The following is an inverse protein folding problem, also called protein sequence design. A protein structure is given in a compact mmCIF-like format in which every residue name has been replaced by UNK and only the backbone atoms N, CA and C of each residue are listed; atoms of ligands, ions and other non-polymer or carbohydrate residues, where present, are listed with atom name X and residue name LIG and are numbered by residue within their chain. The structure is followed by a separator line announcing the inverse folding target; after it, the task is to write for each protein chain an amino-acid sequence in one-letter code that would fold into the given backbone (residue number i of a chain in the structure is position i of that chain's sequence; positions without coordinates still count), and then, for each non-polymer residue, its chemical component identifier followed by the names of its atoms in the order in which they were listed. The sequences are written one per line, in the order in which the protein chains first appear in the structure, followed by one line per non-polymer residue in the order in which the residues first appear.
data_IF_195826308650
#
_entry.id   IF_195826308650
#
_cell.length_a   1.000
_cell.length_b   1.000
_cell.length_c   1.000
_cell.angle_alpha   90.00
_cell.angle_beta   90.00
_cell.angle_gamma   90.00
#
_symmetry.space_group_name_H-M   'P 1'
#
loop_
_entity.id
_entity.type
_entity.pdbx_description
1 polymer ?
#
# COMPACT_ATOMS: atom_id res chain seq x y z
N UNK A 1 20.52 42.27 -56.44
CA UNK A 1 20.32 42.90 -58.04
C UNK A 1 18.92 42.06 -58.09
N UNK A 2 17.93 42.51 -58.21
CA UNK A 2 16.74 41.97 -59.00
C UNK A 2 16.44 42.44 -60.47
N UNK A 3 17.10 41.63 -61.61
CA UNK A 3 16.51 41.68 -62.83
C UNK A 3 15.66 42.36 -63.27
N UNK A 4 15.28 43.13 -63.78
CA UNK A 4 13.95 43.50 -63.94
C UNK A 4 14.27 43.21 -66.01
N UNK A 5 13.28 42.45 -66.05
CA UNK A 5 13.09 41.77 -67.61
C UNK A 5 12.13 43.03 -67.84
N UNK A 6 12.10 43.49 -69.16
CA UNK A 6 11.86 44.41 -70.19
C UNK A 6 10.43 45.04 -69.90
N UNK A 7 10.17 46.17 -70.42
CA UNK A 7 8.59 46.52 -70.49
C UNK A 7 7.79 46.40 -71.07
N UNK A 8 6.72 45.29 -70.90
CA UNK A 8 5.89 45.30 -72.41
C UNK A 8 4.25 46.07 -71.36
N UNK A 9 3.73 46.63 -72.10
CA UNK A 9 2.63 47.61 -72.11
C UNK A 9 1.54 46.58 -71.06
N UNK A 10 0.95 47.09 -69.94
CA UNK A 10 -0.01 45.56 -69.08
C UNK A 10 -0.82 46.29 -68.26
N UNK A 11 -1.97 45.89 -67.69
CA UNK A 11 -2.39 46.75 -66.45
C UNK A 11 -1.76 46.78 -64.98
N UNK A 12 -1.79 47.75 -64.87
CA UNK A 12 -0.73 47.80 -63.23
C UNK A 12 -1.93 46.93 -62.21
N UNK A 13 -1.86 45.75 -61.69
CA UNK A 13 -3.04 45.00 -60.98
C UNK A 13 -3.71 45.97 -59.65
N UNK A 14 -2.99 46.95 -59.01
CA UNK A 14 -3.12 48.01 -58.27
C UNK A 14 -3.96 48.95 -58.53
N UNK A 15 -3.74 49.63 -59.72
CA UNK A 15 -4.61 51.03 -60.36
C UNK A 15 -5.01 50.75 -61.52
N UNK A 16 -5.09 49.60 -62.28
CA UNK A 16 -5.59 48.99 -63.63
C UNK A 16 -5.50 49.88 -64.69
N UNK A 17 -4.69 50.76 -64.73
CA UNK A 17 -4.20 51.49 -65.62
C UNK A 17 -2.92 51.24 -66.82
N UNK A 18 -3.33 51.06 -67.95
CA UNK A 18 -2.35 50.83 -68.99
C UNK A 18 -0.86 51.51 -69.14
N UNK A 19 0.28 50.88 -68.90
CA UNK A 19 1.46 51.38 -68.50
C UNK A 19 2.35 50.90 -68.71
N UNK A 20 3.96 51.47 -68.50
CA UNK A 20 4.58 50.01 -68.56
C UNK A 20 4.66 49.88 -67.17
N UNK A 21 5.09 48.28 -66.88
CA UNK A 21 4.93 47.80 -65.68
C UNK A 21 5.87 46.45 -65.67
N UNK A 22 6.22 46.59 -64.48
CA UNK A 22 7.18 45.31 -64.05
C UNK A 22 6.57 44.48 -63.35
N UNK A 23 7.05 43.48 -63.84
CA UNK A 23 6.68 41.60 -63.03
C UNK A 23 7.58 41.77 -61.83
N UNK A 24 6.80 41.03 -60.79
CA UNK A 24 7.31 40.41 -59.58
C UNK A 24 7.42 39.52 -59.85
N UNK A 25 8.72 38.66 -59.94
CA UNK A 25 9.30 37.06 -59.77
C UNK A 25 8.95 36.34 -58.86
N UNK A 26 7.71 36.62 -58.02
CA UNK A 26 7.26 35.98 -56.84
C UNK A 26 5.85 35.87 -57.55
N UNK A 27 5.19 36.32 -57.29
CA UNK A 27 3.74 36.89 -57.15
C UNK A 27 2.93 36.59 -58.94
N UNK A 28 4.25 36.71 -60.19
CA UNK A 28 4.41 37.19 -61.19
C UNK A 28 2.99 37.75 -61.58
N UNK A 29 2.59 39.31 -61.04
CA UNK A 29 1.70 40.31 -61.00
C UNK A 29 2.59 41.04 -61.99
N UNK A 30 1.52 41.88 -62.71
CA UNK A 30 2.42 43.50 -63.56
C UNK A 30 2.16 44.07 -61.99
N UNK A 31 3.16 45.22 -62.19
CA UNK A 31 2.63 46.49 -61.49
C UNK A 31 3.32 47.15 -62.08
N UNK A 32 2.34 48.73 -62.41
CA UNK A 32 3.18 49.66 -61.89
C UNK A 32 4.59 50.20 -61.59
N UNK A 33 5.37 50.94 -62.14
CA UNK A 33 6.97 51.18 -61.42
C UNK A 33 6.83 51.72 -60.14
N UNK A 34 5.81 52.59 -59.90
CA UNK A 34 5.22 53.24 -58.58
C UNK A 34 4.93 52.19 -57.61
N UNK A 35 3.65 51.47 -57.86
CA UNK A 35 3.19 50.34 -57.50
C UNK A 35 4.23 49.06 -56.92
N UNK A 36 5.28 49.01 -57.76
CA UNK A 36 6.16 48.33 -57.39
C UNK A 36 7.08 48.52 -56.78
N UNK A 37 7.21 49.68 -56.13
CA UNK A 37 7.80 50.01 -54.78
C UNK A 37 6.89 49.90 -54.31
N UNK A 38 5.92 50.28 -53.83
CA UNK A 38 5.16 49.98 -52.85
C UNK A 38 4.76 48.45 -52.39
N UNK A 39 5.01 47.49 -53.56
CA UNK A 39 4.36 46.02 -53.22
C UNK A 39 5.90 46.02 -52.92
N UNK A 40 6.97 46.21 -53.12
CA UNK A 40 8.78 45.69 -52.61
C UNK A 40 8.34 46.26 -51.05
N UNK A 41 8.13 47.66 -50.41
CA UNK A 41 8.41 47.83 -49.40
C UNK A 41 7.11 47.15 -48.61
N UNK A 42 6.63 46.97 -48.95
CA UNK A 42 5.53 45.65 -48.43
C UNK A 42 6.40 44.25 -48.06
N UNK A 43 6.98 43.82 -48.62
CA UNK A 43 7.77 42.57 -48.63
C UNK A 43 8.94 42.85 -48.19
N UNK A 44 9.63 44.08 -47.60
CA UNK A 44 10.53 44.48 -46.58
C UNK A 44 10.20 44.73 -45.15
N UNK A 45 8.92 45.14 -45.37
CA UNK A 45 7.98 45.08 -43.56
C UNK A 45 8.34 43.71 -43.49
N UNK A 46 7.51 42.83 -44.25
CA UNK A 46 7.10 41.50 -43.83
C UNK A 46 8.73 40.53 -43.57
N UNK A 47 9.57 40.94 -44.21
CA UNK A 47 11.13 40.27 -44.11
C UNK A 47 11.34 41.11 -42.23
N UNK A 48 11.37 42.38 -42.44
CA UNK A 48 11.35 42.65 -41.09
C UNK A 48 11.03 41.81 -39.82
N UNK A 49 9.56 41.56 -40.07
CA UNK A 49 8.88 41.12 -39.13
C UNK A 49 9.20 39.44 -38.90
N UNK A 50 9.61 39.20 -39.97
CA UNK A 50 10.40 37.63 -39.96
C UNK A 50 11.77 37.43 -39.00
N UNK A 51 12.69 38.97 -39.28
CA UNK A 51 13.69 39.13 -38.64
C UNK A 51 13.79 39.71 -37.32
N UNK A 52 12.89 39.65 -36.73
CA UNK A 52 12.75 39.93 -35.25
C UNK A 52 11.93 39.20 -34.88
N UNK A 53 11.25 38.37 -35.58
CA UNK A 53 10.72 36.83 -35.13
C UNK A 53 11.84 36.24 -34.93
N UNK A 54 12.65 35.72 -35.42
CA UNK A 54 13.75 35.10 -35.80
C UNK A 54 15.18 35.21 -34.60
N UNK A 55 15.18 36.67 -34.47
CA UNK A 55 16.09 37.35 -33.57
C UNK A 55 15.10 36.84 -31.63
N UNK A 56 14.10 37.02 -31.76
CA UNK A 56 13.15 36.66 -30.32
C UNK A 56 13.18 34.56 -30.08
N UNK A 57 13.38 34.46 -31.47
CA UNK A 57 13.30 32.45 -31.29
C UNK A 57 14.91 32.64 -30.69
N UNK A 58 15.72 33.14 -31.35
CA UNK A 58 17.14 32.88 -30.73
C UNK A 58 17.41 33.36 -29.43
N UNK A 59 17.04 35.02 -29.01
CA UNK A 59 17.24 34.90 -27.43
C UNK A 59 16.09 33.73 -26.94
N UNK A 60 15.41 33.28 -26.65
CA UNK A 60 14.63 31.91 -26.11
C UNK A 60 15.37 30.93 -26.55
N UNK A 61 16.07 30.21 -27.68
CA UNK A 61 16.90 29.36 -27.53
C UNK A 61 18.31 29.58 -26.68
N UNK A 62 18.86 30.57 -26.33
CA UNK A 62 19.97 31.01 -25.52
C UNK A 62 19.68 30.96 -24.27
N UNK A 63 18.38 31.78 -24.14
CA UNK A 63 17.68 31.18 -22.80
C UNK A 63 17.56 29.89 -21.88
N UNK A 64 17.14 28.95 -23.04
CA UNK A 64 16.99 27.46 -23.18
C UNK A 64 18.40 26.79 -22.71
N UNK A 65 19.16 27.35 -23.56
CA UNK A 65 20.59 26.60 -23.85
C UNK A 65 21.25 26.96 -22.14
N UNK A 66 21.18 28.49 -21.92
CA UNK A 66 21.96 29.12 -21.10
C UNK A 66 21.67 28.19 -19.42
N UNK A 67 20.43 28.08 -19.48
CA UNK A 67 19.85 27.77 -17.85
C UNK A 67 19.31 26.04 -17.77
N UNK A 68 20.05 24.73 -18.21
CA UNK A 68 18.98 23.46 -18.69
C UNK A 68 18.22 23.54 -17.05
N UNK A 69 18.10 23.83 -15.95
CA UNK A 69 17.83 23.52 -14.64
C UNK A 69 16.35 23.72 -14.46
N UNK A 70 16.14 25.06 -15.83
CA UNK A 70 14.71 25.92 -16.19
C UNK A 70 13.66 25.27 -17.01
N UNK A 71 14.16 23.99 -17.84
CA UNK A 71 13.74 22.91 -18.83
C UNK A 71 12.54 21.92 -17.87
N UNK A 72 11.35 22.51 -18.71
CA UNK A 72 10.24 21.88 -17.90
C UNK A 72 10.31 20.32 -17.34
N UNK A 73 11.13 19.65 -18.11
CA UNK A 73 11.29 17.92 -17.72
C UNK A 73 12.61 17.75 -16.77
N UNK A 74 13.89 18.73 -16.58
CA UNK A 74 14.12 18.93 -15.31
C UNK A 74 13.84 19.32 -14.47
N UNK A 75 12.90 20.09 -14.28
CA UNK A 75 12.09 20.72 -13.05
C UNK A 75 11.37 19.47 -12.76
N UNK A 76 10.51 18.41 -13.33
CA UNK A 76 9.80 17.30 -13.05
C UNK A 76 10.86 16.26 -12.65
N UNK A 77 11.72 16.19 -12.95
CA UNK A 77 13.06 15.01 -12.40
C UNK A 77 13.29 15.81 -10.99
N UNK A 78 13.57 17.26 -11.23
CA UNK A 78 14.19 17.86 -9.55
C UNK A 78 13.28 17.62 -8.44
N UNK A 79 11.68 18.00 -8.86
CA UNK A 79 10.83 17.39 -8.00
C UNK A 79 10.66 15.91 -7.33
N UNK A 80 10.37 15.34 -9.03
CA UNK A 80 10.66 13.91 -8.33
C UNK A 80 11.89 13.22 -7.50
N UNK A 81 12.86 13.78 -7.50
CA UNK A 81 14.32 13.78 -6.59
C UNK A 81 13.61 14.40 -5.18
N UNK A 82 13.11 15.43 -5.16
CA UNK A 82 12.78 15.82 -3.66
C UNK A 82 11.86 15.26 -3.08
N UNK A 83 10.67 14.51 -3.82
CA UNK A 83 9.47 14.34 -3.14
C UNK A 83 9.93 12.23 -2.75
N UNK A 84 10.63 11.94 -3.71
CA UNK A 84 11.52 10.45 -3.35
C UNK A 84 12.33 10.60 -2.09
N UNK A 85 13.20 11.84 -2.19
CA UNK A 85 14.10 11.91 -0.79
C UNK A 85 12.99 12.02 0.66
N UNK A 86 11.82 12.86 0.19
CA UNK A 86 11.26 13.14 1.60
C UNK A 86 10.57 12.14 1.70
N UNK A 87 9.79 11.34 1.05
CA UNK A 87 9.38 9.91 1.40
C UNK A 87 10.61 9.22 1.81
N UNK A 88 11.83 8.89 1.81
CA UNK A 88 12.73 7.90 2.33
C UNK A 88 12.71 8.89 3.57
N UNK A 89 12.79 9.99 3.88
CA UNK A 89 13.53 10.42 5.20
C UNK A 89 12.18 10.22 6.18
N UNK A 90 11.05 10.55 5.80
CA UNK A 90 9.73 10.27 6.49
C UNK A 90 9.20 8.85 7.21
N UNK A 91 9.74 7.64 6.06
CA UNK A 91 9.93 6.33 6.36
C UNK A 91 10.97 6.06 7.36
N UNK A 92 12.17 6.22 7.31
CA UNK A 92 13.42 6.14 7.82
C UNK A 92 13.01 7.08 9.70
N UNK A 93 12.09 8.14 9.40
CA UNK A 93 11.99 8.71 10.87
C UNK A 93 10.80 7.99 11.49
N UNK A 94 9.49 7.26 10.64
CA UNK A 94 8.79 6.53 11.63
C UNK A 94 9.49 5.37 12.04
N UNK A 95 10.45 4.47 11.33
CA UNK A 95 11.10 3.32 11.26
C UNK A 95 12.25 3.45 12.55
N UNK A 96 12.67 4.89 13.41
CA UNK A 96 13.20 5.12 14.01
C UNK A 96 12.43 5.52 15.41
N UNK A 97 10.87 6.12 15.21
CA UNK A 97 10.79 6.10 16.54
C UNK A 97 9.77 4.76 16.60
N UNK A 98 9.68 4.22 15.81
CA UNK A 98 9.07 2.69 16.34
C UNK A 98 10.06 2.04 17.10
N UNK A 99 11.42 1.83 17.17
CA UNK A 99 12.53 1.73 17.75
C UNK A 99 12.63 2.27 19.46
N UNK A 100 12.53 3.27 19.00
CA UNK A 100 12.58 4.12 20.60
C UNK A 100 11.67 3.62 21.30
N UNK A 101 10.34 3.84 20.50
CA UNK A 101 8.95 3.27 21.75
C UNK A 101 9.13 2.06 22.18
N UNK A 102 9.68 1.26 20.91
CA UNK A 102 9.78 -0.11 21.58
C UNK A 102 11.01 -0.27 22.99
N UNK A 103 11.83 0.33 22.48
CA UNK A 103 13.20 0.32 23.46
C UNK A 103 12.64 0.48 24.52
N UNK A 104 12.06 2.20 24.53
CA UNK A 104 11.56 2.62 25.85
C UNK A 104 10.91 1.64 26.60
N UNK A 105 9.70 1.05 26.15
CA UNK A 105 8.62 0.50 27.12
C UNK A 105 9.33 -1.06 27.26
N UNK A 106 10.45 -1.13 26.66
CA UNK A 106 11.31 -2.46 27.21
C UNK A 106 12.07 -2.59 28.11
N UNK A 107 12.84 -1.26 28.11
CA UNK A 107 13.62 -0.72 29.31
C UNK A 107 12.83 -0.60 30.50
N UNK A 108 11.91 -0.11 30.51
CA UNK A 108 11.16 0.31 31.22
C UNK A 108 10.49 -1.32 32.07
N UNK A 109 10.05 -2.23 31.13
CA UNK A 109 9.74 -3.59 32.05
C UNK A 109 10.84 -4.50 32.32
N UNK A 110 12.12 -3.82 31.95
CA UNK A 110 13.29 -4.84 32.67
C UNK A 110 13.61 -4.06 33.66
N UNK A 111 13.72 -2.61 33.51
CA UNK A 111 13.59 -2.11 35.16
C UNK A 111 12.36 -2.31 36.04
N UNK A 112 11.19 -2.68 35.82
CA UNK A 112 10.51 -3.40 36.66
C UNK A 112 10.73 -4.67 36.78
N UNK A 113 11.46 -5.40 36.26
CA UNK A 113 11.56 -6.93 36.86
C UNK A 113 12.80 -7.15 37.72
N UNK A 114 14.01 -6.04 37.11
CA UNK A 114 14.60 -5.49 38.44
C UNK A 114 14.83 -5.02 39.45
N UNK A 115 13.69 -4.27 40.12
CA UNK A 115 13.30 -3.55 40.90
C UNK A 115 12.43 -4.94 41.81
N UNK A 116 11.94 -6.03 41.33
CA UNK A 116 10.65 -6.79 41.71
C UNK A 116 12.19 -8.06 42.57
N UNK A 117 13.24 -8.39 41.71
CA UNK A 117 14.63 -8.82 42.05
C UNK A 117 14.66 -8.54 43.16
N UNK A 118 15.47 -7.32 43.32
CA UNK A 118 15.60 -6.72 44.17
C UNK A 118 15.14 -6.55 45.22
N UNK A 119 13.66 -6.48 45.07
CA UNK A 119 12.53 -6.73 46.42
C UNK A 119 13.03 -7.82 46.97
N UNK A 120 12.74 -9.05 46.25
CA UNK A 120 12.74 -10.46 46.89
C UNK A 120 13.95 -11.05 47.93
N UNK A 121 14.81 -10.61 46.98
CA UNK A 121 16.80 -10.47 47.58
C UNK A 121 16.29 -9.79 48.96
N UNK A 122 15.97 -8.56 49.16
CA UNK A 122 15.94 -8.84 50.33
C UNK A 122 14.86 -9.01 51.34
N UNK A 123 13.69 -9.31 51.14
CA UNK A 123 12.98 -10.19 51.75
C UNK A 123 13.45 -11.57 52.43
N UNK A 124 14.07 -12.37 51.50
CA UNK A 124 14.37 -13.57 51.75
C UNK A 124 15.90 -13.47 52.26
N UNK A 125 16.61 -12.37 52.32
CA UNK A 125 18.24 -12.14 52.98
C UNK A 125 17.49 -11.83 54.90
N UNK A 126 16.66 -10.87 54.48
CA UNK A 126 16.04 -10.48 55.88
C UNK A 126 14.97 -11.22 56.85
N UNK A 127 14.44 -12.20 56.09
CA UNK A 127 14.31 -13.63 56.77
C UNK A 127 14.92 -14.85 57.03
N UNK A 128 16.26 -14.74 56.40
CA UNK A 128 17.16 -15.78 56.22
C UNK A 128 16.90 -16.90 55.29
N UNK A 129 15.59 -17.04 54.71
CA UNK A 129 15.43 -17.98 53.96
C UNK A 129 15.59 -17.83 52.38
N UNK A 130 16.41 -18.68 52.17
CA UNK A 130 17.57 -18.84 51.00
C UNK A 130 17.81 -20.11 50.57
N UNK A 131 17.67 -20.86 49.20
CA UNK A 131 18.29 -22.08 49.60
C UNK A 131 18.95 -21.94 47.69
N UNK A 132 19.92 -22.93 47.66
CA UNK A 132 20.44 -23.03 46.13
C UNK A 132 19.37 -22.77 45.22
N UNK A 133 18.78 -23.58 45.09
CA UNK A 133 17.15 -23.35 44.41
C UNK A 133 17.11 -21.53 43.96
N UNK A 134 17.15 -20.47 44.86
CA UNK A 134 16.63 -18.96 44.51
C UNK A 134 17.94 -18.88 44.20
N UNK A 135 19.39 -18.98 44.47
CA UNK A 135 20.21 -18.28 44.18
C UNK A 135 20.40 -18.50 42.63
N UNK A 136 20.00 -19.82 42.53
CA UNK A 136 19.86 -20.50 40.56
C UNK A 136 18.74 -19.34 40.12
N UNK A 137 18.17 -19.37 40.28
CA UNK A 137 16.55 -19.24 39.73
C UNK A 137 16.92 -17.07 39.87
N UNK A 138 17.40 -16.62 40.76
CA UNK A 138 17.70 -15.12 40.64
C UNK A 138 19.02 -14.79 39.87
N UNK A 139 20.08 -15.96 39.55
CA UNK A 139 20.90 -16.06 38.29
C UNK A 139 20.61 -15.62 37.25
N UNK A 140 19.87 -16.59 37.12
CA UNK A 140 19.13 -17.04 35.62
C UNK A 140 18.44 -15.91 35.53
N UNK A 141 17.31 -15.47 35.94
CA UNK A 141 17.01 -14.12 36.26
C UNK A 141 17.71 -12.50 35.59
N UNK A 142 18.70 -12.26 36.41
CA UNK A 142 19.99 -11.68 36.05
C UNK A 142 20.63 -11.72 34.23
N UNK A 143 20.89 -13.08 34.06
CA UNK A 143 21.15 -13.64 33.10
C UNK A 143 20.38 -13.56 31.35
N UNK A 144 18.91 -13.43 31.79
CA UNK A 144 18.13 -13.63 30.41
C UNK A 144 17.85 -11.84 30.82
N UNK A 145 17.64 -11.16 31.84
CA UNK A 145 17.30 -9.45 31.85
C UNK A 145 18.69 -8.92 30.69
N UNK A 146 19.72 -9.60 31.05
CA UNK A 146 21.27 -8.91 30.15
C UNK A 146 21.55 -9.03 28.86
N UNK A 147 20.77 -10.57 28.63
CA UNK A 147 21.25 -10.96 27.28
C UNK A 147 20.00 -10.01 26.70
N UNK A 148 18.79 -9.34 27.14
CA UNK A 148 17.39 -9.22 26.46
C UNK A 148 18.25 -7.76 26.49
N UNK A 149 18.74 -7.04 27.06
CA UNK A 149 19.68 -5.72 27.03
C UNK A 149 20.96 -5.65 25.94
N UNK A 150 21.43 -6.94 26.10
CA UNK A 150 22.37 -6.31 25.13
C UNK A 150 21.97 -6.84 23.57
N UNK A 151 20.75 -7.54 23.51
CA UNK A 151 20.39 -8.37 22.27
C UNK A 151 18.97 -8.48 22.15
N UNK A 152 18.23 -7.75 22.10
CA UNK A 152 16.64 -7.53 22.23
C UNK A 152 16.05 -8.38 21.02
N UNK A 153 15.77 -9.60 21.20
CA UNK A 153 15.45 -10.47 20.00
C UNK A 153 14.04 -9.85 19.08
N UNK A 154 13.48 -8.83 19.95
CA UNK A 154 12.00 -8.20 19.30
C UNK A 154 12.64 -7.22 18.29
N UNK A 155 13.69 -7.06 17.89
CA UNK A 155 13.99 -5.45 17.21
C UNK A 155 15.11 -6.66 15.89
N UNK A 156 14.47 -6.70 14.16
CA UNK A 156 15.29 -7.13 14.03
C UNK A 156 15.16 -6.20 12.43
N UNK A 157 16.12 -5.82 11.92
CA UNK A 157 16.75 -4.87 10.97
C UNK A 157 17.09 -5.69 9.52
N UNK A 158 16.42 -5.90 8.39
CA UNK A 158 16.72 -6.44 7.20
C UNK A 158 16.67 -5.86 6.51
N UNK A 159 17.46 -6.05 5.27
CA UNK A 159 17.95 -4.98 4.13
C UNK A 159 17.47 -5.85 3.18
N UNK A 160 16.73 -4.73 2.22
CA UNK A 160 16.04 -5.36 1.02
C UNK A 160 16.68 -4.10 0.10
N UNK A 161 17.54 -4.85 -1.05
CA UNK A 161 18.30 -4.03 -1.85
C UNK A 161 17.32 -4.29 -3.20
N UNK A 162 16.88 -2.75 -3.74
CA UNK A 162 16.79 -2.59 -5.55
C UNK A 162 17.62 -2.15 -5.92
N UNK A 163 17.53 -1.66 -7.58
CA UNK A 163 18.71 -1.39 -8.26
C UNK A 163 18.89 0.38 -7.91
N UNK A 164 17.44 0.76 -7.25
CA UNK A 164 17.48 2.39 -6.97
C UNK A 164 17.38 2.85 -5.20
N UNK A 165 17.09 1.65 -4.47
CA UNK A 165 16.99 2.73 -2.90
C UNK A 165 17.02 0.81 -2.16
N UNK A 166 18.14 0.85 -1.48
CA UNK A 166 18.18 0.23 0.03
C UNK A 166 17.06 0.25 0.74
N UNK A 167 16.45 -0.24 0.92
CA UNK A 167 15.17 -0.06 1.37
C UNK A 167 15.39 -0.87 3.34
N UNK A 168 15.11 -0.40 4.39
CA UNK A 168 15.71 -1.02 5.37
C UNK A 168 14.22 -1.35 5.98
N UNK A 169 13.93 -2.46 6.74
CA UNK A 169 12.63 -3.15 7.36
C UNK A 169 13.13 -3.12 8.25
N UNK A 170 12.13 -2.31 9.74
CA UNK A 170 12.53 -2.79 10.48
C UNK A 170 11.03 -3.65 11.57
N UNK A 171 11.89 -4.93 11.37
CA UNK A 171 10.43 -5.82 11.94
C UNK A 171 10.93 -5.64 13.14
N UNK A 172 9.92 -4.98 14.31
CA UNK A 172 9.89 -4.97 15.61
C UNK A 172 8.73 -6.77 15.33
N UNK A 173 9.22 -7.82 15.73
CA UNK A 173 8.42 -8.93 16.36
C UNK A 173 8.22 -8.09 17.64
N UNK A 174 6.80 -7.71 17.55
CA UNK A 174 6.42 -7.87 18.68
C UNK A 174 6.30 -9.28 18.97
N UNK A 175 6.80 -9.94 20.03
CA UNK A 175 6.35 -10.96 20.14
C UNK A 175 5.12 -11.24 20.36
N UNK A 176 4.35 -12.03 19.44
CA UNK A 176 3.07 -12.01 19.78
C UNK A 176 2.93 -11.96 21.41
N UNK A 177 1.59 -11.45 21.64
CA UNK A 177 1.62 -11.41 23.29
C UNK A 177 0.94 -12.83 23.31
N UNK A 178 1.92 -13.72 23.35
CA UNK A 178 2.31 -14.42 24.05
C UNK A 178 2.87 -13.82 25.36
N UNK A 179 1.93 -12.56 25.81
CA UNK A 179 1.54 -12.42 27.46
C UNK A 179 2.52 -14.04 28.28
N UNK A 180 3.57 -13.78 29.05
CA UNK A 180 4.12 -14.90 29.86
C UNK A 180 3.19 -15.64 30.52
N UNK A 181 1.61 -15.46 30.25
CA UNK A 181 0.58 -16.29 30.77
C UNK A 181 1.26 -17.16 31.39
N UNK A 182 1.85 -17.03 32.85
CA UNK A 182 2.53 -17.68 34.02
C UNK A 182 1.71 -18.76 34.14
N UNK A 183 1.64 -20.37 34.04
CA UNK A 183 1.16 -21.58 33.42
C UNK A 183 -0.50 -21.60 34.41
N UNK A 184 -0.34 -20.65 35.35
CA UNK A 184 -1.99 -20.73 36.13
C UNK A 184 -2.88 -19.36 36.09
N UNK A 185 -2.08 -18.58 35.08
CA UNK A 185 -3.29 -17.30 34.33
C UNK A 185 -4.20 -18.04 34.29
N UNK A 186 -4.98 -17.28 34.65
CA UNK A 186 -7.13 -17.86 34.31
C UNK A 186 -7.33 -16.84 33.70
N UNK A 187 -8.51 -16.76 32.78
CA UNK A 187 -8.79 -15.74 31.69
C UNK A 187 -10.16 -15.26 33.01
N UNK A 188 -10.42 -14.30 33.10
CA UNK A 188 -12.11 -13.97 33.47
C UNK A 188 -13.02 -14.47 32.70
N UNK A 189 -14.09 -15.33 33.77
CA UNK A 189 -14.76 -16.05 32.96
C UNK A 189 -16.34 -15.28 32.39
N UNK A 190 -16.03 -13.79 32.27
CA UNK A 190 -17.11 -13.06 31.42
C UNK A 190 -16.58 -12.64 30.90
N UNK A 191 -16.61 -12.69 29.57
CA UNK A 191 -16.98 -11.87 28.38
C UNK A 191 -17.68 -10.33 28.25
N UNK A 192 -17.22 -9.72 27.57
CA UNK A 192 -17.64 -8.64 27.52
C UNK A 192 -18.28 -8.37 25.75
N UNK A 193 -19.33 -8.26 25.20
CA UNK A 193 -19.53 -7.55 23.76
C UNK A 193 -18.95 -6.57 23.02
N UNK A 194 -18.26 -6.56 22.73
CA UNK A 194 -17.58 -5.80 21.54
C UNK A 194 -18.04 -4.93 20.27
N UNK A 195 -18.94 -6.29 19.58
CA UNK A 195 -19.85 -5.71 18.39
C UNK A 195 -21.00 -6.59 18.94
N UNK A 196 -21.74 -6.03 17.44
CA UNK A 196 -23.22 -6.52 17.77
C UNK A 196 -24.21 -6.21 18.93
N UNK A 197 -24.65 -7.62 19.43
CA UNK A 197 -25.11 -7.46 20.75
C UNK A 197 -26.73 -7.26 20.57
N UNK A 198 -27.25 -6.48 19.60
CA UNK A 198 -28.76 -5.94 19.35
C UNK A 198 -29.46 -6.95 18.66
N UNK A 199 -29.80 -8.28 18.74
CA UNK A 199 -29.88 -9.20 17.87
C UNK A 199 -29.81 -9.17 16.55
N UNK A 200 -30.10 -10.69 16.29
CA UNK A 200 -30.01 -11.04 14.96
C UNK A 200 -30.39 -9.99 13.73
N UNK A 201 -29.51 -9.70 12.46
CA UNK A 201 -30.30 -8.72 11.30
C UNK A 201 -29.46 -8.16 10.92
N UNK A 202 -29.71 -7.26 9.94
CA UNK A 202 -28.94 -6.59 8.95
C UNK A 202 -28.44 -5.26 9.47
N UNK A 203 -28.94 -4.61 10.56
CA UNK A 203 -28.21 -3.39 11.21
C UNK A 203 -26.68 -3.21 11.45
N UNK A 204 -26.84 -1.66 11.24
CA UNK A 204 -25.15 -2.00 11.61
C UNK A 204 -24.94 -2.01 12.77
N UNK A 205 -25.50 -2.51 13.96
CA UNK A 205 -25.59 -2.62 15.17
C UNK A 205 -25.94 -3.95 15.52
N UNK A 206 -26.00 -4.74 14.24
CA UNK A 206 -26.66 -6.12 14.60
C UNK A 206 -25.70 -7.00 13.61
N UNK A 207 -25.45 -8.50 13.72
CA UNK A 207 -24.79 -9.30 13.42
C UNK A 207 -25.62 -10.37 12.93
N UNK A 208 -25.60 -11.22 12.35
CA UNK A 208 -26.26 -12.87 11.77
C UNK A 208 -25.32 -13.83 11.41
N UNK A 209 -25.34 -14.79 12.63
CA UNK A 209 -24.31 -15.81 12.53
C UNK A 209 -22.82 -15.52 12.04
N UNK A 210 -22.44 -14.41 12.38
CA UNK A 210 -20.33 -14.37 12.21
C UNK A 210 -19.89 -15.41 12.81
N UNK A 211 -18.98 -15.47 11.62
CA UNK A 211 -18.21 -17.37 11.83
C UNK A 211 -16.80 -17.08 12.24
N UNK A 212 -16.06 -15.56 12.38
CA UNK A 212 -14.81 -15.55 12.25
C UNK A 212 -14.52 -14.25 11.87
N UNK A 213 -13.19 -13.17 12.73
CA UNK A 213 -12.82 -11.69 12.62
C UNK A 213 -11.72 -12.05 12.76
N UNK A 214 -10.82 -11.06 12.18
CA UNK A 214 -9.34 -9.94 12.44
C UNK A 214 -9.16 -8.94 13.53
N UNK A 215 -8.39 -8.63 13.89
CA UNK A 215 -8.47 -7.50 14.29
C UNK A 215 -6.99 -6.94 14.10
N UNK A 216 -7.26 -5.61 14.04
CA UNK A 216 -5.60 -5.33 13.51
C UNK A 216 -4.90 -4.61 14.29
N UNK A 217 -3.91 -3.41 13.78
CA UNK A 217 -3.02 -2.79 14.71
C UNK A 217 -3.80 -1.58 15.55
N UNK A 218 -4.96 -1.01 14.70
CA UNK A 218 -5.43 0.23 15.56
C UNK A 218 -6.73 -0.69 16.36
N UNK A 219 -6.44 -1.81 16.88
CA UNK A 219 -8.00 -2.50 17.38
C UNK A 219 -9.07 -2.43 16.20
N UNK A 220 -9.28 -2.26 15.16
CA UNK A 220 -10.49 -2.16 14.17
C UNK A 220 -10.74 -4.15 13.92
N UNK A 221 -11.86 -4.11 14.19
CA UNK A 221 -12.08 -5.87 14.18
C UNK A 221 -12.81 -6.14 12.55
N UNK A 222 -12.61 -6.88 12.37
CA UNK A 222 -13.34 -6.94 10.46
C UNK A 222 -13.86 -8.42 10.83
N UNK A 223 -15.10 -8.48 10.95
CA UNK A 223 -16.31 -9.37 11.29
C UNK A 223 -16.54 -10.19 9.70
N UNK A 224 -16.48 -11.85 9.67
CA UNK A 224 -17.19 -12.31 8.40
C UNK A 224 -18.57 -12.37 9.10
N UNK A 225 -19.79 -11.89 8.48
CA UNK A 225 -20.86 -11.58 9.05
C UNK A 225 -21.38 -12.62 8.27
N UNK A 226 -21.43 -13.91 8.02
CA UNK A 226 -22.05 -14.64 7.23
C UNK A 226 -23.15 -15.06 6.90
N UNK A 227 -24.41 -14.84 7.51
CA UNK A 227 -25.78 -14.96 7.23
C UNK A 227 -26.00 -13.83 6.25
N UNK A 228 -25.78 -12.74 6.40
CA UNK A 228 -25.95 -11.11 6.04
C UNK A 228 -24.60 -11.46 4.81
N UNK A 229 -24.01 -12.31 4.65
CA UNK A 229 -23.36 -11.97 3.42
C UNK A 229 -22.48 -10.88 3.16
N UNK A 230 -21.69 -10.46 4.37
CA UNK A 230 -20.93 -9.13 4.19
C UNK A 230 -19.50 -9.48 4.98
N UNK A 231 -18.58 -8.38 5.41
CA UNK A 231 -17.82 -8.43 5.88
C UNK A 231 -17.86 -6.62 6.71
N UNK A 232 -18.00 -6.68 7.88
CA UNK A 232 -18.13 -5.59 8.62
C UNK A 232 -16.81 -4.86 9.45
N UNK A 233 -16.35 -3.90 8.94
CA UNK A 233 -15.38 -2.89 10.25
C UNK A 233 -16.33 -2.95 11.10
N UNK A 234 -15.70 -2.99 12.56
CA UNK A 234 -16.26 -2.15 14.11
C UNK A 234 -14.97 -1.59 14.42
N UNK A 235 -14.82 -0.72 14.68
CA UNK A 235 -14.16 0.20 15.42
C UNK A 235 -13.95 -0.14 16.80
N UNK A 236 -12.99 0.09 17.76
CA UNK A 236 -12.86 -0.23 19.07
C UNK A 236 -14.21 1.19 19.65
N UNK A 237 -14.93 0.35 19.90
CA UNK A 237 -15.91 1.07 21.21
C UNK A 237 -16.86 2.38 19.99
N UNK A 238 -17.00 1.58 19.22
CA UNK A 238 -17.98 2.03 18.07
C UNK A 238 -19.40 1.43 18.67
N UNK A 239 -20.68 1.92 18.23
CA UNK A 239 -22.01 1.80 18.78
C UNK A 239 -22.12 0.66 17.85
N UNK A 240 -22.03 0.80 16.20
CA UNK A 240 -22.23 0.56 14.66
C UNK A 240 -21.12 -0.06 14.11
N UNK A 241 -20.87 -1.24 13.15
CA UNK A 241 -20.00 -1.53 12.30
C UNK A 241 -20.36 -0.38 10.83
N UNK A 242 -19.30 -0.69 9.91
CA UNK A 242 -19.52 -0.37 8.97
C UNK A 242 -19.31 -1.70 7.57
N UNK A 243 -19.96 -1.67 6.48
CA UNK A 243 -19.78 -2.90 5.44
C UNK A 243 -18.67 -2.39 4.49
N UNK A 244 -17.86 -3.03 5.04
CA UNK A 244 -16.64 -2.56 4.03
C UNK A 244 -16.53 -3.60 2.76
N UNK A 245 -17.05 -4.99 2.70
CA UNK A 245 -17.64 -5.77 1.58
C UNK A 245 -18.47 -6.62 1.55
N UNK A 246 -18.95 -6.91 0.40
CA UNK A 246 -20.38 -7.59 0.14
C UNK A 246 -21.38 -6.72 0.28
N UNK A 247 -22.42 -7.31 1.06
CA UNK A 247 -23.61 -6.82 1.36
C UNK A 247 -24.30 -6.14 0.25
N UNK A 248 -24.40 -6.79 -1.23
CA UNK A 248 -25.24 -6.39 -2.31
C UNK A 248 -25.87 -7.86 -2.32
N UNK A 249 -26.69 -8.02 -0.95
CA UNK A 249 -27.43 -9.86 -0.91
C UNK A 249 -26.65 -10.85 -1.41
N UNK A 250 -27.01 -11.83 -1.42
CA UNK A 250 -25.68 -12.99 -1.67
C UNK A 250 -25.40 -13.31 -3.48
N UNK A 251 -24.66 -13.66 -3.26
CA UNK A 251 -24.27 -13.86 -5.16
C UNK A 251 -23.04 -14.09 -4.84
N UNK A 252 -22.27 -14.94 -6.50
CA UNK A 252 -21.30 -14.89 -7.39
C UNK A 252 -20.69 -14.08 -7.81
N UNK A 253 -21.41 -12.36 -8.26
CA UNK A 253 -20.55 -11.36 -8.42
C UNK A 253 -19.70 -10.97 -7.78
N UNK A 254 -18.29 -10.31 -8.90
CA UNK A 254 -17.27 -9.89 -8.16
C UNK A 254 -17.54 -8.51 -6.88
N UNK A 255 -18.56 -8.16 -7.15
CA UNK A 255 -19.32 -6.83 -5.80
C UNK A 255 -20.29 -7.62 -4.80
N UNK A 256 -19.87 -9.03 -4.88
CA UNK A 256 -21.15 -9.74 -4.23
C UNK A 256 -20.29 -10.97 -3.49
N UNK A 257 -20.81 -11.76 -2.49
CA UNK A 257 -20.33 -12.36 -1.23
C UNK A 257 -20.98 -13.66 -0.96
N UNK A 258 -21.00 -14.82 -0.94
CA UNK A 258 -22.02 -15.57 -0.35
C UNK A 258 -21.40 -16.92 0.65
N UNK A 259 -21.71 -16.19 1.96
CA UNK A 259 -21.67 -16.54 3.20
C UNK A 259 -19.90 -16.75 3.45
N UNK A 260 -19.17 -14.97 3.52
CA UNK A 260 -18.18 -15.29 3.93
C UNK A 260 -17.85 -16.19 5.51
N UNK A 261 -16.82 -16.49 5.33
CA UNK A 261 -16.32 -17.72 6.91
C UNK A 261 -15.23 -16.83 7.37
N UNK A 262 -14.37 -16.33 6.75
CA UNK A 262 -13.24 -15.69 7.28
C UNK A 262 -12.48 -14.49 6.82
N UNK A 263 -11.71 -13.27 7.44
CA UNK A 263 -11.43 -12.49 7.43
C UNK A 263 -9.92 -12.31 7.16
N UNK A 264 -9.21 -11.30 6.66
CA UNK A 264 -7.50 -11.25 7.18
C UNK A 264 -7.33 -10.15 6.53
N UNK A 265 -6.45 -9.42 7.15
CA UNK A 265 -5.88 -7.81 6.20
C UNK A 265 -4.42 -8.40 5.47
N UNK A 266 -4.83 -8.28 4.17
CA UNK A 266 -3.10 -8.25 3.73
C UNK A 266 -2.49 -6.31 3.54
N UNK A 267 -2.21 -6.27 4.77
CA UNK A 267 -1.61 -4.68 5.08
C UNK A 267 -0.32 -4.17 4.00
N UNK A 268 0.10 -5.28 3.45
CA UNK A 268 1.22 -4.68 2.19
C UNK A 268 0.64 -4.23 1.01
N UNK A 269 -0.75 -5.40 0.36
CA UNK A 269 -1.54 -4.33 -0.39
C UNK A 269 -2.81 -3.92 -0.28
N UNK A 270 -2.92 -3.73 0.62
CA UNK A 270 -3.90 -2.84 1.49
C UNK A 270 -5.43 -3.77 1.21
N UNK A 271 -5.63 -4.80 1.37
CA UNK A 271 -6.59 -5.23 0.52
C UNK A 271 -7.23 -6.70 1.98
N UNK A 272 -8.56 -6.58 1.91
CA UNK A 272 -8.97 -7.91 2.59
C UNK A 272 -8.69 -9.27 1.74
N UNK A 273 -8.52 -10.44 2.31
CA UNK A 273 -8.33 -11.67 1.83
C UNK A 273 -9.65 -12.06 2.81
N UNK A 274 -10.58 -12.75 1.64
CA UNK A 274 -11.72 -12.94 2.10
C UNK A 274 -12.48 -14.95 1.49
N UNK A 275 -12.59 -15.79 2.92
CA UNK A 275 -12.66 -16.97 2.39
C UNK A 275 -14.48 -17.17 2.17
N UNK A 276 -14.80 -16.96 1.26
CA UNK A 276 -16.03 -16.97 0.45
C UNK A 276 -16.50 -18.37 -0.28
N UNK A 277 -17.22 -18.54 1.02
CA UNK A 277 -17.21 -20.32 1.29
C UNK A 277 -18.67 -20.70 0.38
N UNK A 278 -19.98 -20.26 0.30
CA UNK A 278 -20.68 -20.55 -0.42
C UNK A 278 -20.53 -20.23 -1.82
N UNK A 279 -19.22 -19.41 -2.13
CA UNK A 279 -19.06 -19.35 -3.64
C UNK A 279 -17.57 -20.16 -3.73
N UNK A 280 -16.91 -20.87 -3.07
CA UNK A 280 -16.61 -22.14 -3.20
C UNK A 280 -15.19 -21.58 -3.47
N UNK A 281 -14.95 -20.03 -3.59
CA UNK A 281 -13.30 -19.35 -3.46
C UNK A 281 -12.62 -17.91 -2.21
N UNK A 282 -11.63 -18.00 -2.62
CA UNK A 282 -10.78 -17.35 -1.81
C UNK A 282 -10.83 -15.63 -2.73
N UNK A 283 -10.87 -15.20 -2.07
CA UNK A 283 -11.26 -13.51 -2.64
C UNK A 283 -10.15 -12.33 -2.16
N UNK A 284 -9.57 -11.50 -2.99
CA UNK A 284 -9.01 -10.39 -2.50
C UNK A 284 -9.95 -9.44 -2.80
N UNK A 285 -10.03 -8.62 -1.99
CA UNK A 285 -10.98 -7.00 -1.59
C UNK A 285 -10.30 -5.98 -1.32
N UNK A 286 -10.37 -4.62 -2.44
CA UNK A 286 -9.56 -3.25 -1.74
C UNK A 286 -9.97 -3.11 -0.69
N UNK A 287 -8.99 -2.20 0.09
CA UNK A 287 -9.85 -2.10 1.33
C UNK A 287 -10.59 -0.52 1.41
N UNK A 288 -10.03 0.54 0.57
CA UNK A 288 -10.33 1.83 -0.35
C UNK A 288 -10.89 1.53 -1.40
N UNK A 289 -11.65 2.52 -1.55
CA UNK A 289 -12.19 2.64 -3.28
C UNK A 289 -12.55 1.51 -3.83
N UNK A 290 -12.77 0.55 -3.27
CA UNK A 290 -13.07 -0.91 -3.99
C UNK A 290 -13.91 -1.66 -3.99
N UNK A 291 -15.17 -1.38 -5.25
CA UNK A 291 -16.36 -1.54 -5.01
C UNK A 291 -16.29 -3.35 -5.48
N UNK A 292 -15.48 -4.20 -5.87
CA UNK A 292 -15.44 -4.86 -6.24
C UNK A 292 -13.79 -6.25 -5.62
N UNK A 293 -14.66 -7.39 -5.12
CA UNK A 293 -13.08 -8.21 -5.24
C UNK A 293 -12.69 -9.06 -6.41
N UNK A 294 -11.59 -9.83 -6.15
CA UNK A 294 -11.22 -10.58 -7.39
C UNK A 294 -10.72 -12.02 -6.80
N UNK A 295 -11.15 -13.12 -7.29
CA UNK A 295 -11.22 -14.38 -7.28
C UNK A 295 -9.42 -14.52 -7.45
N UNK A 296 -8.67 -14.82 -5.97
CA UNK A 296 -7.10 -15.51 -6.02
C UNK A 296 -7.23 -16.56 -6.32
N UNK A 297 -7.71 -17.46 -5.52
CA UNK A 297 -8.48 -19.12 -5.55
C UNK A 297 -9.65 -19.65 -5.82
N UNK A 298 -9.80 -20.82 -6.61
CA UNK A 298 -10.93 -21.18 -7.03
C UNK A 298 -11.12 -22.30 -6.95
N UNK A 299 -12.18 -23.02 -6.68
CA UNK A 299 -12.78 -24.56 -6.60
C UNK A 299 -12.25 -25.06 -5.05
N UNK A 300 -12.18 -24.33 -3.83
CA UNK A 300 -12.11 -24.31 -2.61
C UNK A 300 -13.00 -24.22 -1.93
N UNK A 301 -13.61 -24.82 -1.11
CA UNK A 301 -14.29 -24.74 0.15
C UNK A 301 -14.07 -24.53 1.21
N UNK A 302 -13.32 -23.25 1.39
CA UNK A 302 -12.37 -22.34 2.26
C UNK A 302 -13.36 -22.24 3.39
N UNK A 303 -12.99 -22.26 5.04
CA UNK A 303 -13.48 -22.46 6.22
C UNK A 303 -12.73 -21.50 6.35
N UNK A 304 -11.63 -22.02 7.13
CA UNK A 304 -10.44 -20.94 7.94
C UNK A 304 -9.33 -20.44 6.63
N UNK A 305 -8.67 -19.27 7.02
CA UNK A 305 -7.37 -18.65 6.79
C UNK A 305 -6.56 -18.23 7.39
N UNK A 306 -5.46 -18.46 7.06
CA UNK A 306 -4.37 -17.34 7.89
C UNK A 306 -2.71 -17.20 6.82
N UNK A 307 -1.98 -16.35 7.14
CA UNK A 307 -0.66 -15.92 6.63
C UNK A 307 0.10 -16.44 7.92
N UNK A 308 1.44 -16.68 7.27
CA UNK A 308 2.49 -16.45 7.91
C UNK A 308 3.51 -15.27 7.83
N UNK A 309 4.36 -15.11 8.49
CA UNK A 309 5.53 -13.48 7.98
C UNK A 309 5.71 -13.74 6.54
N UNK A 310 6.26 -14.75 5.81
CA UNK A 310 6.58 -15.02 4.80
C UNK A 310 5.95 -14.20 3.81
N UNK A 311 4.44 -14.47 4.11
CA UNK A 311 2.86 -13.92 2.79
C UNK A 311 2.82 -15.41 2.63
N UNK A 312 2.84 -16.27 2.77
CA UNK A 312 2.42 -17.23 2.38
C UNK A 312 0.76 -17.92 3.16
N UNK A 313 -0.15 -17.93 2.03
CA UNK A 313 -1.87 -17.92 2.75
C UNK A 313 -2.07 -19.36 2.82
N UNK A 314 -1.94 -19.81 4.17
CA UNK A 314 -3.11 -21.25 4.45
C UNK A 314 -4.46 -21.47 4.31
N UNK A 315 -4.78 -22.44 3.30
CA UNK A 315 -6.59 -22.39 3.89
C UNK A 315 -7.05 -23.64 4.20
N UNK A 316 -7.92 -24.06 5.05
CA UNK A 316 -8.66 -25.32 5.13
C UNK A 316 -9.64 -25.26 4.29
N UNK A 317 -9.39 -26.60 3.56
CA UNK A 317 -10.67 -26.92 2.61
C UNK A 317 -11.53 -27.88 3.39
N UNK A 318 -12.79 -27.34 3.32
CA UNK A 318 -13.72 -28.13 4.70
C UNK A 318 -14.36 -29.49 4.52
N UNK A 319 -14.72 -29.35 2.40
CA UNK A 319 -14.96 -30.80 1.67
C UNK A 319 -13.81 -31.57 1.39
N UNK A 320 -12.77 -31.05 1.08
CA UNK A 320 -11.41 -31.92 0.84
C UNK A 320 -10.58 -32.32 2.50
N UNK A 321 -11.17 -31.71 3.20
CA UNK A 321 -10.44 -32.33 3.96
C UNK A 321 -8.77 -32.11 4.59
N UNK A 322 -8.79 -30.64 4.00
CA UNK A 322 -6.94 -30.57 4.16
C UNK A 322 -6.58 -29.11 4.28
N UNK A 323 -5.34 -29.21 4.46
CA UNK A 323 -4.75 -27.75 4.59
C UNK A 323 -4.30 -27.66 3.46
N UNK A 324 -4.15 -26.54 2.76
CA UNK A 324 -2.82 -25.82 1.53
C UNK A 324 -2.01 -24.91 1.82
N UNK A 325 -0.95 -24.52 1.47
CA UNK A 325 -0.10 -23.40 1.25
C UNK A 325 0.29 -23.06 0.00
N UNK A 326 -0.23 -21.64 0.11
CA UNK A 326 -0.11 -21.12 -1.18
C UNK A 326 0.84 -19.92 -1.24
N UNK A 327 1.87 -19.86 -2.18
CA UNK A 327 2.29 -18.77 -2.44
C UNK A 327 2.26 -17.61 -3.27
N UNK A 328 2.26 -16.73 -3.50
CA UNK A 328 2.20 -15.71 -4.61
C UNK A 328 2.53 -16.35 -6.16
N UNK A 329 1.59 -16.32 -7.09
CA UNK A 329 1.85 -16.87 -8.67
C UNK A 329 1.73 -18.22 -8.46
N UNK A 330 1.34 -19.18 -7.01
CA UNK A 330 1.06 -20.62 -7.45
C UNK A 330 -0.06 -20.63 -7.86
N UNK A 331 -0.34 -21.66 -8.92
CA UNK A 331 -1.56 -22.33 -9.36
C UNK A 331 -2.05 -23.45 -8.71
N UNK A 332 -1.17 -23.95 -8.31
CA UNK A 332 -2.30 -24.57 -7.06
C UNK A 332 -1.20 -25.07 -5.61
N UNK A 333 -1.98 -24.82 -4.57
CA UNK A 333 -1.36 -24.88 -3.19
C UNK A 333 -0.73 -26.18 -2.82
N UNK A 334 0.02 -26.63 -2.30
CA UNK A 334 0.70 -27.03 -1.69
C UNK A 334 0.25 -28.04 -0.81
N UNK A 335 -0.15 -29.12 -0.24
CA UNK A 335 -0.51 -30.16 1.12
C UNK A 335 0.24 -29.90 1.80
N UNK A 336 -0.04 -29.31 3.09
CA UNK A 336 0.37 -29.44 4.49
C UNK A 336 0.11 -30.17 5.35
N UNK A 337 -1.47 -30.96 5.64
CA UNK A 337 -1.77 -31.08 6.32
C UNK A 337 -3.02 -31.85 5.95
N UNK A 338 -3.27 -33.13 6.48
CA UNK A 338 -4.46 -33.41 5.80
C UNK A 338 -4.64 -34.79 4.44
N UNK A 339 -5.65 -34.30 3.70
CA UNK A 339 -5.73 -35.15 2.60
C UNK A 339 -5.67 -37.01 2.67
N UNK A 340 -5.81 -37.44 3.58
CA UNK A 340 -5.84 -38.67 3.71
C UNK A 340 -7.40 -39.07 3.53
N UNK A 341 -8.30 -37.70 3.33
CA UNK A 341 -9.85 -38.08 3.83
C UNK A 341 -10.23 -37.94 5.09
N UNK A 342 -11.05 -37.77 5.00
CA UNK A 342 -12.27 -37.84 6.45
C UNK A 342 -11.37 -38.74 7.80
N UNK A 343 -11.34 -38.37 9.27
CA UNK A 343 -10.69 -39.08 9.99
C UNK A 343 -10.46 -37.94 11.63
N UNK A 344 -9.91 -39.21 11.88
CA UNK A 344 -9.46 -38.73 13.44
C UNK A 344 -8.02 -39.18 13.80
N UNK A 345 -7.22 -40.00 12.49
CA UNK A 345 -5.86 -40.37 12.79
C UNK A 345 -5.10 -38.94 12.43
N UNK A 346 -3.83 -39.60 12.81
CA UNK A 346 -2.84 -38.33 12.68
C UNK A 346 -2.65 -37.81 11.76
N UNK A 347 -2.90 -38.36 10.12
CA UNK A 347 -2.47 -38.29 8.82
C UNK A 347 -4.25 -37.75 8.27
N UNK A 348 -5.39 -37.18 8.76
CA UNK A 348 -6.53 -37.31 8.55
C UNK A 348 -7.20 -35.92 9.47
N UNK A 349 -7.51 -35.33 8.81
CA UNK A 349 -8.37 -34.13 9.12
C UNK A 349 -10.22 -34.70 8.84
N UNK A 350 -11.03 -33.80 9.90
CA UNK A 350 -12.24 -33.55 10.10
C UNK A 350 -13.39 -32.18 9.76
N UNK A 351 -12.86 -31.51 8.88
CA UNK A 351 -13.65 -30.37 8.40
C UNK A 351 -12.52 -29.53 9.11
N UNK A 352 -11.28 -29.44 8.59
CA UNK A 352 -10.52 -28.09 9.72
C UNK A 352 -10.66 -27.00 8.80
#
# INVERSE_FOLDING_TARGET
MATAAAAGKARCVTCGKEKSTVRCDGCSQPFSINHFGHHRQELDKQLGEIEVTRDLFRQTLTEQSTKPENQTLMKQINQWEEDSIAKIRRTANEARQLILKHTTKYLTETEIKLNTLTKELRESREENDFFETDLQRWYTQLIEMNNELVKPSSIRIQHGSTRLITTIRVNVSVSSHLLNLGMNAKWMQHGITVAGGNGEGYGNDQLSSPYSFYIDEDETMYIADFSNHRIVEWKRGAPNGEVVAGGNEAGHQDNQLNGPTSVMVDKVNDCFIISDFGNRRVIRWPRQNGTSGQTIISNITCFGLTMDNEGHLYTSDYEKHEVRRWKMGDTNGILVAGGNGQGNRTDQLSSP
#
